data_IF_688562444943
#
_entry.id   IF_688562444943
#
_cell.length_a   1.000
_cell.length_b   1.000
_cell.length_c   1.000
_cell.angle_alpha   90.00
_cell.angle_beta   90.00
_cell.angle_gamma   90.00
#
_symmetry.space_group_name_H-M   'P 1'
#
loop_
_entity.id
_entity.type
_entity.pdbx_description
1 polymer ?
#
# COMPACT_ATOMS: atom_id res chain seq x y z
N UNK A 1 -13.87 31.71 7.04
CA UNK A 1 -13.86 31.34 5.86
C UNK A 1 -12.83 30.51 6.05
N UNK A 2 -12.54 28.81 6.32
CA UNK A 2 -11.78 28.39 6.13
C UNK A 2 -11.77 27.95 5.25
N UNK A 3 -11.86 28.31 3.78
CA UNK A 3 -11.78 27.30 2.56
C UNK A 3 -10.15 26.79 2.90
N UNK A 4 -9.69 27.42 3.08
CA UNK A 4 -8.23 26.70 3.11
C UNK A 4 -7.92 25.72 3.39
N UNK A 5 -8.89 24.73 4.04
CA UNK A 5 -8.80 23.40 4.68
C UNK A 5 -8.58 22.32 3.67
N UNK A 6 -8.64 22.29 2.33
CA UNK A 6 -8.97 21.35 1.58
C UNK A 6 -8.43 20.36 1.96
N UNK A 7 -8.98 19.36 2.02
CA UNK A 7 -7.99 18.20 2.37
C UNK A 7 -7.02 17.89 1.57
N UNK A 8 -6.23 16.74 2.14
CA UNK A 8 -4.81 16.19 1.27
C UNK A 8 -5.32 15.04 1.56
N UNK A 9 -5.22 14.23 0.14
CA UNK A 9 -5.34 12.90 0.40
C UNK A 9 -4.11 12.01 -0.33
N UNK A 10 -3.47 11.14 0.02
CA UNK A 10 -2.04 10.12 -0.38
C UNK A 10 -2.93 9.29 -1.10
N UNK A 11 -2.40 8.98 -2.21
CA UNK A 11 -3.25 7.20 -2.81
C UNK A 11 -1.98 6.46 -2.93
N UNK A 12 -2.16 5.81 -2.15
CA UNK A 12 -1.61 4.22 -2.25
C UNK A 12 -2.11 3.18 -2.96
N UNK A 13 -1.67 2.57 -4.35
CA UNK A 13 -1.88 1.53 -4.74
C UNK A 13 -0.49 0.84 -6.01
N UNK A 14 -1.12 -0.14 -6.34
CA UNK A 14 0.03 -1.17 -7.09
C UNK A 14 0.05 -0.12 -8.29
N UNK A 15 1.72 -0.09 -8.73
CA UNK A 15 1.64 0.28 -10.36
C UNK A 15 1.04 -0.35 -11.08
N UNK A 16 0.70 -2.06 -10.86
CA UNK A 16 -0.06 -2.16 -11.92
C UNK A 16 -1.07 -1.98 -12.10
N UNK A 17 -2.12 -0.97 -11.13
CA UNK A 17 -3.34 -0.52 -11.29
C UNK A 17 -3.10 0.85 -11.39
N UNK A 18 -1.87 1.75 -12.05
CA UNK A 18 -1.80 2.80 -12.53
C UNK A 18 -2.79 3.42 -13.41
N UNK A 19 -3.39 2.92 -14.56
CA UNK A 19 -4.96 3.19 -15.07
C UNK A 19 -5.68 4.05 -14.60
N UNK A 20 -6.29 2.40 -13.55
CA UNK A 20 -7.33 2.97 -12.45
C UNK A 20 -7.28 4.11 -11.48
N UNK A 21 -5.87 4.24 -11.18
CA UNK A 21 -5.70 5.13 -9.85
C UNK A 21 -5.49 6.60 -11.29
N UNK A 22 -5.30 6.82 -11.84
CA UNK A 22 -5.69 7.77 -12.97
C UNK A 22 -6.74 8.42 -13.25
N UNK A 23 -7.59 6.97 -13.47
CA UNK A 23 -9.14 7.66 -13.52
C UNK A 23 -9.38 8.05 -11.61
N UNK A 24 -8.73 7.74 -10.86
CA UNK A 24 -9.69 7.87 -9.47
C UNK A 24 -8.61 9.41 -8.88
N UNK A 25 -7.70 9.86 -9.69
CA UNK A 25 -7.02 10.85 -9.63
C UNK A 25 -8.06 11.76 -10.44
N UNK A 26 -8.23 11.88 -11.52
CA UNK A 26 -8.88 12.78 -11.98
C UNK A 26 -10.52 13.01 -11.53
N UNK A 27 -11.09 12.03 -11.01
CA UNK A 27 -12.31 11.86 -10.31
C UNK A 27 -12.55 12.85 -9.09
N UNK A 28 -11.51 12.57 -8.52
CA UNK A 28 -11.02 13.52 -7.07
C UNK A 28 -10.88 14.95 -7.56
N UNK A 29 -10.19 15.04 -8.11
CA UNK A 29 -9.40 16.51 -8.62
C UNK A 29 -10.59 17.46 -9.00
N UNK A 30 -11.66 16.41 -9.82
CA UNK A 30 -12.63 17.41 -10.23
C UNK A 30 -13.41 17.56 -9.72
N UNK A 31 -13.59 17.77 -8.13
CA UNK A 31 -14.27 17.54 -7.06
C UNK A 31 -13.78 18.54 -6.12
N UNK A 32 -12.40 18.91 -6.03
CA UNK A 32 -11.68 19.95 -5.45
C UNK A 32 -10.75 19.68 -4.69
N UNK A 33 -10.29 18.24 -5.13
CA UNK A 33 -9.66 17.09 -3.44
C UNK A 33 -8.06 17.84 -3.75
N UNK A 34 -7.20 17.40 -3.47
CA UNK A 34 -5.75 17.39 -3.44
C UNK A 34 -5.02 16.07 -3.39
N UNK A 35 -4.89 15.40 -4.40
CA UNK A 35 -4.21 13.95 -4.40
C UNK A 35 -2.91 14.11 -4.44
N UNK A 36 -1.98 13.76 -3.58
CA UNK A 36 -0.76 13.21 -4.00
C UNK A 36 -0.40 11.93 -4.25
N UNK A 37 0.00 11.36 -5.11
CA UNK A 37 0.13 9.87 -5.48
C UNK A 37 1.77 9.75 -5.17
N UNK A 38 2.21 8.02 -4.99
CA UNK A 38 3.24 7.87 -5.14
C UNK A 38 3.79 7.09 -6.47
N UNK A 39 4.31 7.87 -6.60
CA UNK A 39 4.84 7.58 -8.36
C UNK A 39 6.03 6.53 -8.39
N UNK A 40 5.26 5.84 -9.37
CA UNK A 40 6.41 4.51 -9.03
C UNK A 40 7.95 4.14 -9.25
N UNK A 41 7.93 5.06 -10.54
CA UNK A 41 9.01 5.03 -10.79
C UNK A 41 10.40 5.35 -9.85
N UNK A 42 10.24 5.93 -8.57
CA UNK A 42 11.40 6.32 -7.39
C UNK A 42 11.55 5.10 -7.58
N UNK A 43 13.08 5.26 -7.04
CA UNK A 43 13.54 4.29 -7.09
C UNK A 43 13.67 3.74 -5.22
N UNK A 44 13.89 2.36 -4.86
CA UNK A 44 13.63 1.71 -3.76
C UNK A 44 13.97 2.39 -2.48
N UNK A 45 15.28 3.35 -2.73
CA UNK A 45 16.27 3.77 -1.06
C UNK A 45 15.03 5.07 -0.65
N UNK A 46 15.06 5.86 -1.28
CA UNK A 46 14.41 7.13 -1.25
C UNK A 46 12.47 6.76 -0.72
N UNK A 47 12.48 5.60 -1.16
CA UNK A 47 10.83 5.49 -1.74
C UNK A 47 9.69 5.31 0.25
N UNK A 48 10.64 4.74 0.93
CA UNK A 48 10.21 4.46 2.41
C UNK A 48 10.37 5.48 3.05
N UNK A 49 10.85 6.47 3.31
CA UNK A 49 10.83 7.76 4.01
C UNK A 49 10.26 8.87 3.30
N UNK A 50 9.58 9.01 1.94
CA UNK A 50 8.71 10.15 1.54
C UNK A 50 7.60 9.38 1.55
N UNK A 51 7.44 8.21 1.76
CA UNK A 51 6.20 7.38 1.60
C UNK A 51 5.63 8.17 3.28
N UNK A 52 6.50 7.43 4.20
CA UNK A 52 6.13 7.72 5.91
C UNK A 52 5.71 9.52 5.68
N UNK A 53 6.47 9.82 5.05
CA UNK A 53 6.48 11.53 5.51
C UNK A 53 5.19 11.78 4.80
N UNK A 54 4.88 11.48 3.52
CA UNK A 54 3.38 11.66 3.41
C UNK A 54 2.34 11.24 4.03
N UNK A 55 2.45 9.76 4.54
CA UNK A 55 1.54 9.68 5.26
C UNK A 55 0.70 10.58 6.47
N UNK A 56 2.15 10.75 6.84
CA UNK A 56 2.01 11.90 8.15
C UNK A 56 1.39 13.40 7.87
N UNK A 57 1.64 13.86 6.35
CA UNK A 57 1.28 15.26 6.54
C UNK A 57 0.31 15.45 5.32
N UNK A 58 -0.47 13.91 5.05
CA UNK A 58 -1.23 14.36 4.53
C UNK A 58 -3.08 14.04 5.21
N UNK A 59 -3.62 14.33 5.38
CA UNK A 59 -4.84 14.05 6.03
C UNK A 59 -5.32 12.49 6.25
N UNK A 60 -5.51 12.38 4.72
CA UNK A 60 -6.55 10.76 4.02
C UNK A 60 -5.58 9.88 3.52
N UNK A 61 -5.44 8.82 3.54
CA UNK A 61 -4.73 7.90 3.03
C UNK A 61 -5.56 7.05 2.48
N UNK A 62 -5.90 6.86 0.79
CA UNK A 62 -6.58 6.19 0.31
C UNK A 62 -5.78 4.73 -0.21
N UNK A 63 -6.34 3.89 0.30
CA UNK A 63 -5.87 2.51 -0.63
C UNK A 63 -6.77 2.00 -1.16
N UNK A 64 -6.07 1.94 -2.68
CA UNK A 64 -6.53 1.32 -3.82
C UNK A 64 -6.75 -0.40 -3.46
N UNK A 65 -7.50 -1.31 -3.42
CA UNK A 65 -6.98 -2.34 -2.73
C UNK A 65 -7.95 -3.17 -4.08
N UNK A 66 -6.49 -4.05 -4.29
CA UNK A 66 -6.90 -4.80 -5.88
C UNK A 66 -6.44 -6.04 -5.77
N UNK A 67 -6.20 -6.94 -6.28
CA UNK A 67 -5.72 -8.80 -5.93
C UNK A 67 -4.89 -8.43 -6.12
N UNK A 68 -3.77 -7.40 -7.19
CA UNK A 68 -2.42 -6.97 -7.00
C UNK A 68 -2.01 -6.41 -6.02
N UNK A 69 -2.80 -5.24 -5.69
CA UNK A 69 -2.47 -4.21 -4.07
C UNK A 69 -2.21 -5.51 -3.11
N UNK A 70 -2.73 -6.85 -3.21
CA UNK A 70 -2.74 -7.81 -1.67
C UNK A 70 -1.52 -8.26 -2.08
N UNK A 71 -1.53 -8.38 -2.89
CA UNK A 71 0.04 -9.48 -3.24
C UNK A 71 0.66 -8.17 -3.55
N UNK A 72 1.09 -7.47 -3.08
CA UNK A 72 2.22 -6.56 -3.43
C UNK A 72 3.11 -6.42 -2.33
N UNK A 73 4.34 -6.60 -2.15
CA UNK A 73 5.26 -6.43 -0.54
C UNK A 73 5.22 -5.29 -0.43
N UNK A 74 5.71 -4.36 -1.68
CA UNK A 74 5.63 -3.01 -1.01
C UNK A 74 4.07 -1.97 -0.56
N UNK A 75 2.87 -2.40 -1.34
CA UNK A 75 1.96 -2.31 -0.55
C UNK A 75 1.27 -3.14 0.74
N UNK A 76 2.09 -3.75 0.86
CA UNK A 76 1.31 -4.63 2.54
C UNK A 76 2.47 -3.80 3.15
N UNK A 77 3.78 -3.28 2.80
CA UNK A 77 4.88 -2.60 3.50
C UNK A 77 3.95 -0.99 4.15
N UNK A 78 3.46 -0.55 2.67
CA UNK A 78 3.07 0.83 3.38
C UNK A 78 1.42 0.76 4.19
N UNK A 79 1.26 -0.68 3.87
CA UNK A 79 -0.08 -0.49 5.12
C UNK A 79 0.48 -0.75 6.82
N UNK A 80 1.25 -1.76 6.97
CA UNK A 80 2.12 -1.57 8.28
C UNK A 80 2.61 -1.17 8.67
N UNK A 81 3.05 0.23 7.79
CA UNK A 81 3.82 1.39 8.39
C UNK A 81 2.57 2.42 8.85
N UNK A 82 1.21 2.38 8.36
CA UNK A 82 -0.11 3.35 7.60
C UNK A 82 -0.58 2.80 9.85
N UNK A 83 -0.88 1.72 9.76
CA UNK A 83 -1.29 0.96 10.98
C UNK A 83 -0.36 1.40 12.01
N UNK A 84 0.31 1.62 12.12
CA UNK A 84 1.54 2.34 13.13
C UNK A 84 1.20 3.59 13.51
N UNK A 85 -0.04 4.60 13.14
CA UNK A 85 -0.30 5.72 13.53
C UNK A 85 -1.73 5.39 14.51
N UNK A 86 -1.32 5.80 15.37
CA UNK A 86 -2.91 5.61 16.71
C UNK A 86 -4.26 5.87 16.00
N UNK A 87 -4.14 7.00 14.84
CA UNK A 87 -5.33 7.28 14.44
C UNK A 87 -5.98 6.64 12.85
N UNK A 88 -5.11 5.68 12.73
CA UNK A 88 -5.08 5.34 11.43
C UNK A 88 -6.67 5.34 10.82
N UNK A 89 -7.59 5.00 11.98
CA UNK A 89 -8.75 4.10 11.47
C UNK A 89 -9.88 5.47 10.52
N UNK A 90 -9.18 6.72 11.59
CA UNK A 90 -9.85 8.20 10.73
C UNK A 90 -9.49 8.21 9.93
N UNK A 91 -8.11 7.46 8.96
CA UNK A 91 -7.51 8.23 7.99
C UNK A 91 -7.35 7.74 7.28
N UNK A 92 -8.13 6.01 7.11
CA UNK A 92 -8.32 5.23 5.50
C UNK A 92 -9.44 5.38 5.31
N UNK A 93 -9.20 5.70 3.37
CA UNK A 93 -9.97 5.45 2.73
C UNK A 93 -9.90 4.08 1.79
N UNK A 94 -10.54 3.21 2.41
CA UNK A 94 -10.42 1.88 1.31
C UNK A 94 -11.63 2.20 0.02
N UNK A 95 -10.42 1.33 -1.14
CA UNK A 95 -11.60 2.05 -2.53
C UNK A 95 -11.15 0.21 -3.31
N UNK A 96 -12.02 -1.06 -3.08
CA UNK A 96 -12.17 -1.86 -3.54
C UNK A 96 -12.23 -2.21 -4.61
N UNK A 97 -11.44 -2.48 -5.28
CA UNK A 97 -11.47 -2.72 -7.07
C UNK A 97 -11.11 -4.43 -7.11
N UNK A 98 -12.36 -5.44 -7.64
CA UNK A 98 -12.11 -6.65 -8.29
C UNK A 98 -11.59 -7.44 -7.15
N UNK A 99 -11.63 -7.05 -5.56
CA UNK A 99 -10.98 -7.74 -5.00
C UNK A 99 -12.22 -8.39 -3.88
N UNK A 100 -13.05 -9.42 -4.36
CA UNK A 100 -14.19 -9.93 -3.69
C UNK A 100 -13.77 -10.86 -2.74
N UNK A 101 -12.90 -11.87 -3.35
CA UNK A 101 -12.09 -12.45 -2.35
C UNK A 101 -11.60 -12.09 -0.59
N UNK A 102 -11.72 -10.55 -0.20
CA UNK A 102 -11.15 -10.50 0.97
C UNK A 102 -12.82 -10.30 1.91
N UNK A 103 -13.68 -10.52 1.26
CA UNK A 103 -15.14 -10.47 2.42
C UNK A 103 -15.38 -11.82 2.23
N UNK A 104 -14.92 -13.07 1.75
CA UNK A 104 -14.81 -14.79 2.10
C UNK A 104 -14.12 -15.31 2.85
N UNK A 105 -14.40 -16.33 3.84
CA UNK A 105 -13.89 -17.04 4.48
C UNK A 105 -12.30 -17.47 3.44
N UNK A 106 -12.85 -18.27 2.41
CA UNK A 106 -11.98 -19.10 1.67
C UNK A 106 -11.15 -17.88 1.06
N UNK A 107 -11.42 -16.87 0.50
CA UNK A 107 -10.53 -15.93 -0.39
C UNK A 107 -9.44 -15.76 0.46
N UNK A 108 -10.12 -15.40 2.02
CA UNK A 108 -8.73 -14.46 3.00
C UNK A 108 -8.11 -15.89 3.22
N UNK A 109 -8.47 -16.85 3.83
CA UNK A 109 -7.50 -17.94 3.49
C UNK A 109 -6.59 -18.06 2.53
N UNK A 110 -6.96 -18.29 1.44
CA UNK A 110 -5.86 -18.26 0.56
C UNK A 110 -4.76 -17.23 0.54
N UNK A 111 -5.22 -15.43 0.60
CA UNK A 111 -4.29 -14.88 0.64
C UNK A 111 -3.32 -14.77 1.48
N UNK A 112 -3.72 -15.25 3.00
CA UNK A 112 -3.03 -16.21 3.91
C UNK A 112 -1.96 -17.24 3.68
N UNK A 113 -2.32 -17.65 2.84
CA UNK A 113 -1.52 -19.28 2.40
C UNK A 113 -0.38 -18.38 1.32
N UNK A 114 -0.75 -17.77 0.48
CA UNK A 114 -0.09 -16.56 -0.31
C UNK A 114 1.41 -16.33 0.42
N UNK A 115 0.60 -15.24 1.36
CA UNK A 115 1.94 -14.65 2.17
C UNK A 115 2.39 -15.36 2.92
N UNK A 116 2.37 -16.46 3.54
CA UNK A 116 2.54 -17.64 4.51
C UNK A 116 4.05 -18.23 3.29
N UNK A 117 3.36 -18.62 2.06
CA UNK A 117 4.30 -19.63 1.25
C UNK A 117 6.14 -18.87 0.49
N UNK A 118 5.38 -16.95 0.70
CA UNK A 118 6.28 -16.14 0.33
C UNK A 118 7.27 -16.40 1.59
N UNK A 119 6.73 -16.25 2.67
CA UNK A 119 7.71 -16.15 4.60
C UNK A 119 8.28 -17.31 4.51
N UNK A 120 7.88 -18.81 3.92
CA UNK A 120 9.06 -20.08 4.03
C UNK A 120 9.94 -19.53 2.85
N UNK A 121 9.44 -18.98 2.06
CA UNK A 121 10.41 -19.05 1.13
C UNK A 121 11.54 -18.28 0.98
N UNK A 122 11.41 -16.99 1.78
CA UNK A 122 11.82 -16.11 2.19
C UNK A 122 13.33 -16.72 3.31
N UNK A 123 12.36 -17.24 4.53
CA UNK A 123 12.99 -18.04 5.34
C UNK A 123 14.29 -19.16 4.79
N UNK A 124 13.94 -20.10 3.76
CA UNK A 124 14.81 -20.62 3.28
C UNK A 124 16.23 -20.09 2.58
N UNK A 125 15.77 -19.20 1.58
CA UNK A 125 17.08 -18.26 1.33
C UNK A 125 17.76 -17.79 2.55
N UNK A 126 17.22 -17.43 3.80
CA UNK A 126 18.30 -16.76 4.98
C UNK A 126 18.90 -18.24 5.24
N UNK A 127 18.22 -19.32 5.21
CA UNK A 127 19.27 -20.13 6.37
C UNK A 127 20.31 -20.91 4.97
N UNK A 128 19.84 -20.63 3.54
CA UNK A 128 21.04 -21.29 2.67
C UNK A 128 22.27 -19.95 3.01
N UNK A 129 21.53 -18.80 3.10
CA UNK A 129 23.17 -17.62 3.13
C UNK A 129 23.89 -18.13 4.67
N UNK A 130 22.74 -18.13 5.69
CA UNK A 130 23.32 -18.43 6.85
C UNK A 130 24.39 -19.75 6.86
N UNK A 131 24.04 -20.75 6.04
CA UNK A 131 24.50 -21.99 5.59
C UNK A 131 26.41 -21.79 4.95
N UNK A 132 25.94 -20.65 3.74
CA UNK A 132 27.43 -20.55 2.80
C UNK A 132 28.46 -19.36 3.70
N UNK A 133 27.71 -18.46 4.65
CA UNK A 133 28.20 -17.71 5.65
C UNK A 133 29.61 -18.38 6.62
N UNK A 134 29.02 -19.65 6.94
CA UNK A 134 29.64 -20.34 7.96
C UNK A 134 30.55 -21.36 7.06
N UNK A 135 30.61 -21.14 6.06
CA UNK A 135 31.49 -22.08 5.11
C UNK A 135 32.94 -21.44 5.08
N UNK A 136 32.54 -20.31 4.62
CA UNK A 136 34.24 -19.62 4.65
C UNK A 136 34.76 -19.09 5.42
#
# INVERSE_FOLDING_TARGET
>A
MNQMNTPTIFLSYSWKDSEIADQIETDFISTGLIIHRDIRDIKYKGSIKEFMHKINTTDYVALLISPTYLESSNCMYEILELLKNPDYNKRILPIIIKAPKIFTSQGRLELIRYWEQKVNALTNEIKTLDSLAHIS
#
